data_IF_676267753470
#
_entry.id   IF_676267753470
#
_cell.length_a   1.000
_cell.length_b   1.000
_cell.length_c   1.000
_cell.angle_alpha   90.00
_cell.angle_beta   90.00
_cell.angle_gamma   90.00
#
_symmetry.space_group_name_H-M   'P 1'
#
loop_
_entity.id
_entity.type
_entity.pdbx_description
1 polymer ?
#
# COMPACT_ATOMS: atom_id res chain seq x y z
N UNK A 1 8.64 13.75 -15.58
CA UNK A 1 8.31 14.09 -13.73
C UNK A 1 7.25 13.17 -13.66
N UNK A 2 7.08 12.00 -13.39
CA UNK A 2 5.75 11.38 -12.87
C UNK A 2 5.63 12.24 -11.55
N UNK A 3 4.27 12.64 -12.22
CA UNK A 3 3.51 12.78 -10.14
C UNK A 3 3.47 11.63 -9.10
N UNK A 4 4.09 11.04 -8.75
CA UNK A 4 3.92 10.78 -7.31
C UNK A 4 2.50 11.10 -6.79
N UNK A 5 1.27 10.21 -7.04
CA UNK A 5 0.23 10.37 -5.75
C UNK A 5 0.24 10.76 -4.69
N UNK A 6 -0.12 11.83 -4.14
CA UNK A 6 -0.04 11.84 -2.79
C UNK A 6 -0.40 10.38 -1.70
N UNK A 7 -1.31 9.20 -2.26
CA UNK A 7 -1.33 8.49 -1.87
C UNK A 7 -0.55 7.25 -1.91
N UNK A 8 0.09 7.33 -3.08
CA UNK A 8 1.17 6.42 -3.52
C UNK A 8 2.42 6.71 -2.42
N UNK A 9 3.02 7.58 -2.15
CA UNK A 9 4.04 8.01 -1.25
C UNK A 9 3.58 7.67 0.61
N UNK A 10 2.48 8.12 0.79
CA UNK A 10 2.19 7.29 2.12
C UNK A 10 1.70 5.81 2.36
N UNK A 11 1.99 5.25 1.00
CA UNK A 11 2.06 3.61 1.07
C UNK A 11 3.25 3.19 1.13
N UNK A 12 3.90 3.93 0.25
CA UNK A 12 5.49 3.56 0.61
C UNK A 12 6.25 4.23 1.91
N UNK A 13 5.61 5.05 2.76
CA UNK A 13 6.65 5.70 3.65
C UNK A 13 6.01 4.67 4.80
N UNK A 14 4.73 4.14 5.04
CA UNK A 14 4.36 3.24 5.67
C UNK A 14 5.15 1.70 5.91
N UNK A 15 5.61 1.32 4.24
CA UNK A 15 6.08 0.34 4.45
C UNK A 15 7.64 0.11 4.38
N UNK A 16 8.39 1.42 4.50
CA UNK A 16 9.52 1.98 4.85
C UNK A 16 9.22 1.73 6.48
N UNK A 17 8.39 2.22 7.17
CA UNK A 17 8.73 1.83 8.42
C UNK A 17 8.25 0.59 8.95
N UNK A 18 6.88 -0.02 8.34
CA UNK A 18 7.15 -1.17 8.43
C UNK A 18 6.68 -2.51 7.15
N UNK A 19 7.88 -3.12 6.83
CA UNK A 19 8.00 -3.88 5.87
C UNK A 19 6.43 -4.69 5.20
N UNK A 20 5.78 -4.84 6.10
CA UNK A 20 4.47 -5.26 5.98
C UNK A 20 3.25 -4.66 7.21
N UNK A 21 2.34 -4.35 6.56
CA UNK A 21 1.35 -3.48 7.25
C UNK A 21 0.09 -4.04 6.92
N UNK A 22 -0.63 -3.90 7.73
CA UNK A 22 -2.58 -4.15 7.41
C UNK A 22 -3.13 -3.25 6.57
N UNK A 23 -3.73 -3.27 5.38
CA UNK A 23 -4.68 -2.34 5.17
C UNK A 23 -5.68 -1.55 5.93
N UNK A 24 -6.05 -2.13 6.73
CA UNK A 24 -6.85 -1.22 7.56
C UNK A 24 -6.18 0.48 8.37
N UNK A 25 -4.95 -0.58 9.09
CA UNK A 25 -4.09 0.11 9.89
C UNK A 25 -3.54 1.94 8.98
N UNK A 26 -3.28 0.88 7.44
CA UNK A 26 -2.77 2.33 6.86
C UNK A 26 -3.99 3.33 6.51
N UNK A 27 -5.37 2.79 6.20
CA UNK A 27 -6.58 3.65 6.18
C UNK A 27 -6.93 4.40 7.46
N UNK A 28 -6.58 3.73 8.69
CA UNK A 28 -6.71 4.42 10.02
C UNK A 28 -5.71 5.32 9.97
N UNK A 29 -4.38 5.32 9.58
CA UNK A 29 -3.09 6.50 9.64
C UNK A 29 -3.47 7.40 9.11
N UNK A 30 -3.79 7.10 7.85
CA UNK A 30 -3.99 8.52 6.47
C UNK A 30 -5.35 8.53 6.31
N UNK A 31 -6.28 9.05 7.48
CA UNK A 31 -7.61 9.18 7.06
C UNK A 31 -8.04 10.34 6.17
N UNK A 32 -6.94 11.37 5.13
CA UNK A 32 -7.41 12.56 4.10
C UNK A 32 -7.61 11.34 3.05
N UNK A 33 -7.54 10.21 3.03
CA UNK A 33 -7.62 8.91 2.15
C UNK A 33 -9.11 8.29 2.20
N UNK A 34 -9.82 8.07 1.23
CA UNK A 34 -10.57 6.75 1.65
C UNK A 34 -10.08 5.44 1.55
N UNK A 35 -10.53 4.07 2.00
CA UNK A 35 -10.66 3.02 1.82
C UNK A 35 -10.64 2.55 0.54
N UNK A 36 -11.20 3.30 -0.56
CA UNK A 36 -11.53 2.66 -1.69
C UNK A 36 -10.61 3.62 -2.55
N UNK A 37 -9.95 4.48 -2.26
CA UNK A 37 -8.69 5.19 -3.05
C UNK A 37 -7.61 3.96 -2.51
N UNK A 38 -7.61 3.86 -1.24
CA UNK A 38 -6.24 3.24 -1.18
C UNK A 38 -6.64 1.66 -1.73
N UNK A 39 -7.05 1.36 -2.40
CA UNK A 39 -7.62 -0.29 -2.11
C UNK A 39 -7.08 -0.16 -3.99
N UNK A 40 -7.60 1.23 -3.92
CA UNK A 40 -7.36 1.16 -6.22
C UNK A 40 -5.85 1.05 -6.34
N UNK A 41 -5.20 2.28 -5.28
CA UNK A 41 -3.89 2.53 -5.23
C UNK A 41 -3.14 1.33 -5.17
N UNK A 42 -3.01 0.88 -3.94
CA UNK A 42 -2.71 -0.78 -3.87
C UNK A 42 -2.84 -1.43 -5.08
N UNK A 43 -4.27 -1.89 -5.15
CA UNK A 43 -4.36 -2.58 -6.47
C UNK A 43 -3.50 -2.61 -7.69
N UNK A 44 -2.99 -1.03 -8.15
CA UNK A 44 -2.17 -0.49 -8.95
C UNK A 44 -1.01 -0.77 -8.84
N UNK A 45 -0.45 -0.82 -7.71
CA UNK A 45 1.11 -1.01 -7.29
C UNK A 45 0.99 -2.67 -6.95
N UNK A 46 0.18 -3.36 -7.01
CA UNK A 46 0.20 -4.95 -7.06
C UNK A 46 0.23 -5.24 -7.97
N UNK A 47 -0.56 -4.56 -9.10
CA UNK A 47 0.04 -5.11 -10.57
C UNK A 47 1.15 -4.93 -11.02
N UNK A 48 1.51 -3.51 -10.74
CA UNK A 48 2.75 -2.83 -11.12
C UNK A 48 4.38 -4.00 -10.28
N UNK A 49 3.62 -4.95 -9.53
CA UNK A 49 4.64 -5.61 -9.05
C UNK A 49 5.46 -5.31 -8.21
N UNK A 50 5.08 -3.75 -7.44
CA UNK A 50 5.43 -3.19 -6.50
C UNK A 50 5.56 -3.36 -4.80
N UNK A 51 4.13 -3.88 -4.82
CA UNK A 51 3.75 -4.20 -3.44
C UNK A 51 3.17 -5.63 -3.88
N UNK A 52 2.96 -6.43 -3.07
CA UNK A 52 2.38 -7.34 -2.81
C UNK A 52 1.27 -7.46 -1.48
N UNK A 53 0.19 -8.12 -1.87
CA UNK A 53 -1.41 -8.23 -1.35
C UNK A 53 -1.36 -9.63 -0.82
N UNK A 54 -0.89 -9.79 0.60
CA UNK A 54 -1.31 -10.95 1.05
C UNK A 54 -2.77 -11.44 1.77
N UNK A 55 -3.41 -11.84 1.79
CA UNK A 55 -4.90 -12.19 2.22
C UNK A 55 -4.68 -13.33 3.38
N UNK A 56 -5.39 -12.66 4.33
CA UNK A 56 -5.25 -13.13 6.19
C UNK A 56 -7.17 -13.21 5.99
N UNK A 57 -7.42 -14.06 6.99
CA UNK A 57 -8.59 -13.94 7.80
C UNK A 57 -9.31 -12.88 7.88
N UNK A 58 -10.46 -12.45 6.90
CA UNK A 58 -10.89 -10.89 7.03
C UNK A 58 -10.03 -9.80 7.49
N UNK A 59 -8.70 -9.80 7.11
CA UNK A 59 -7.96 -8.55 6.72
C UNK A 59 -6.92 -9.18 5.88
N UNK A 60 -6.32 -7.88 5.18
CA UNK A 60 -5.41 -8.07 3.85
C UNK A 60 -4.08 -7.29 4.41
N UNK A 61 -2.57 -8.08 4.22
CA UNK A 61 -1.45 -7.15 4.38
C UNK A 61 -1.23 -6.66 3.42
N UNK A 62 -0.14 -5.72 2.92
CA UNK A 62 0.57 -5.31 2.30
C UNK A 62 1.84 -5.21 2.23
N UNK A 63 2.69 -6.27 1.28
CA UNK A 63 4.20 -6.14 1.51
C UNK A 63 4.81 -5.37 0.93
N UNK A 64 5.83 -4.32 1.16
CA UNK A 64 6.80 -4.01 0.04
C UNK A 64 7.67 -5.20 -0.97
N UNK A 65 7.29 -5.02 -2.25
CA UNK A 65 8.14 -6.08 -3.01
C UNK A 65 9.74 -5.31 -3.11
N UNK A 66 10.77 -5.82 -2.96
CA UNK A 66 12.01 -5.12 -3.33
C UNK A 66 12.10 -5.71 -4.76
N UNK A 67 12.31 -4.82 -5.78
CA UNK A 67 12.87 -5.08 -7.29
C UNK A 67 14.29 -5.77 -7.02
N UNK A 68 13.96 -7.03 -7.34
CA UNK A 68 15.06 -7.92 -7.51
C UNK A 68 16.13 -7.76 -8.52
N UNK A 69 16.96 -6.78 -8.78
CA UNK A 69 17.89 -6.47 -9.81
C UNK A 69 18.47 -7.25 -9.96
#
# INVERSE_FOLDING_TARGET
MVLQRPITDRIFEALRISPECEFEALVTRYPEFTANEFLAEVSRLSRAGQVKIMRGVGTFTIKHTPVVK
#
